data_IF_376096391548
#
_entry.id   IF_376096391548
#
_cell.length_a   1.000
_cell.length_b   1.000
_cell.length_c   1.000
_cell.angle_alpha   90.00
_cell.angle_beta   90.00
_cell.angle_gamma   90.00
#
_symmetry.space_group_name_H-M   'P 1'
#
loop_
_entity.id
_entity.type
_entity.pdbx_description
1 polymer ?
#
# COMPACT_ATOMS: atom_id res chain seq x y z
N UNK A 1 17.31 -27.04 6.26
CA UNK A 1 16.90 -25.85 7.63
C UNK A 1 17.59 -24.96 7.45
N UNK A 2 17.85 -23.82 6.52
CA UNK A 2 19.11 -22.90 6.05
C UNK A 2 19.25 -21.98 7.71
N UNK A 3 20.00 -21.67 8.12
CA UNK A 3 20.27 -20.90 9.48
C UNK A 3 20.01 -19.42 9.11
N UNK A 4 19.00 -18.85 9.86
CA UNK A 4 18.65 -17.58 9.67
C UNK A 4 20.00 -16.71 9.88
N UNK A 5 21.20 -16.37 9.11
CA UNK A 5 22.26 -15.84 9.72
C UNK A 5 21.40 -14.63 10.41
N UNK A 6 21.51 -14.00 11.59
CA UNK A 6 20.87 -13.09 12.28
C UNK A 6 21.46 -11.79 12.08
N UNK A 7 20.82 -10.93 11.46
CA UNK A 7 21.09 -9.99 10.80
C UNK A 7 21.36 -8.93 12.39
N UNK A 8 22.49 -8.12 11.92
CA UNK A 8 22.58 -7.31 13.02
C UNK A 8 22.41 -5.70 13.02
N UNK A 9 21.24 -5.53 13.86
CA UNK A 9 20.95 -4.12 13.55
C UNK A 9 21.57 -2.55 13.55
N UNK A 10 21.31 -1.98 13.15
CA UNK A 10 22.17 -0.57 13.65
C UNK A 10 21.40 -0.43 14.13
N UNK A 11 22.08 0.19 15.51
CA UNK A 11 22.11 1.21 16.48
C UNK A 11 21.80 2.76 16.48
N UNK A 12 20.84 3.10 16.07
CA UNK A 12 20.36 4.06 16.90
C UNK A 12 20.22 5.34 18.30
N UNK A 13 20.63 6.49 18.46
CA UNK A 13 20.65 6.94 18.97
C UNK A 13 18.91 7.24 19.61
N UNK A 14 19.24 7.18 21.31
CA UNK A 14 17.82 7.42 22.10
C UNK A 14 16.97 8.80 21.83
N UNK A 15 16.13 8.65 21.40
CA UNK A 15 15.06 9.84 20.72
C UNK A 15 15.16 9.80 19.12
N UNK A 16 15.82 9.05 18.24
CA UNK A 16 15.69 9.35 16.94
C UNK A 16 14.65 8.24 16.61
N UNK A 17 14.27 8.92 15.61
CA UNK A 17 12.81 7.54 14.84
C UNK A 17 13.39 6.90 14.09
N UNK A 18 12.77 5.78 14.26
CA UNK A 18 13.37 4.87 13.05
C UNK A 18 12.93 5.15 11.83
N UNK A 19 13.93 5.01 10.56
CA UNK A 19 13.30 5.55 9.22
C UNK A 19 12.74 4.74 8.67
N UNK A 20 11.54 5.57 7.75
CA UNK A 20 11.01 4.69 6.86
C UNK A 20 10.74 4.82 5.44
N UNK A 21 10.59 3.82 4.90
CA UNK A 21 11.23 3.72 3.66
C UNK A 21 9.82 4.45 2.73
N UNK A 22 9.72 5.32 1.14
CA UNK A 22 9.04 5.14 0.71
C UNK A 22 9.52 4.08 -1.07
N UNK A 23 8.60 3.80 -1.37
CA UNK A 23 8.58 2.82 -2.61
C UNK A 23 7.96 3.52 -3.48
N UNK A 24 8.65 4.59 -4.55
CA UNK A 24 8.07 5.16 -5.35
C UNK A 24 7.57 4.52 -6.42
N UNK A 25 7.57 3.37 -7.05
CA UNK A 25 6.86 2.92 -8.14
C UNK A 25 7.29 1.21 -7.75
N UNK A 26 5.93 0.32 -7.54
CA UNK A 26 5.90 -1.01 -7.95
C UNK A 26 5.62 -1.29 -8.93
N UNK A 27 6.46 -1.89 -9.69
CA UNK A 27 6.36 -2.77 -10.83
C UNK A 27 5.77 -3.83 -10.69
N UNK A 28 4.73 -4.41 -11.93
CA UNK A 28 4.09 -5.44 -11.93
C UNK A 28 5.15 -6.56 -12.36
N UNK A 29 4.62 -7.75 -12.59
CA UNK A 29 5.58 -9.07 -12.75
C UNK A 29 7.19 -9.02 -12.78
N UNK A 30 7.69 -8.57 -11.85
CA UNK A 30 9.01 -8.29 -11.85
C UNK A 30 9.33 -9.34 -10.65
N UNK A 31 10.43 -10.22 -11.11
CA UNK A 31 10.66 -11.61 -10.52
C UNK A 31 12.22 -11.46 -9.28
N UNK A 32 12.32 -11.92 -8.50
CA UNK A 32 14.01 -11.50 -7.88
C UNK A 32 13.87 -12.71 -7.38
N UNK A 33 15.14 -13.46 -7.64
CA UNK A 33 15.74 -14.25 -7.19
C UNK A 33 14.80 -15.55 -7.74
N UNK A 34 13.92 -16.02 -8.77
CA UNK A 34 12.90 -16.82 -9.16
C UNK A 34 11.19 -16.32 -8.33
N UNK A 35 11.37 -15.51 -7.44
CA UNK A 35 10.03 -15.08 -6.64
C UNK A 35 9.32 -13.86 -7.12
N UNK A 36 8.46 -13.87 -7.46
CA UNK A 36 7.42 -12.63 -7.90
C UNK A 36 6.66 -11.90 -6.97
N UNK A 37 7.03 -10.79 -6.90
CA UNK A 37 7.01 -9.25 -6.45
C UNK A 37 5.31 -8.78 -6.22
N UNK A 38 4.33 -9.68 -5.98
CA UNK A 38 3.00 -8.83 -6.45
C UNK A 38 2.04 -8.72 -5.61
N UNK A 39 2.48 -9.39 -4.16
CA UNK A 39 1.80 -9.40 -2.98
C UNK A 39 2.67 -8.47 -1.83
N UNK A 40 1.88 -7.72 -0.56
CA UNK A 40 2.41 -7.16 0.35
C UNK A 40 3.86 -8.18 1.09
N UNK A 41 3.26 -9.84 1.29
CA UNK A 41 3.98 -10.40 1.60
C UNK A 41 5.09 -10.68 0.90
N UNK A 42 5.41 -10.91 -0.27
CA UNK A 42 6.13 -10.88 -1.33
C UNK A 42 7.23 -9.20 -1.91
N UNK A 43 6.75 -8.20 -1.01
CA UNK A 43 7.55 -7.28 -0.90
C UNK A 43 8.07 -7.64 0.37
N UNK A 44 7.17 -7.99 1.50
CA UNK A 44 8.26 -7.58 2.46
C UNK A 44 9.28 -8.50 2.73
N UNK A 45 9.41 -10.06 2.09
CA UNK A 45 10.14 -10.98 1.72
C UNK A 45 11.43 -10.49 0.72
N UNK A 46 10.78 -9.33 0.17
CA UNK A 46 12.25 -8.84 -1.00
C UNK A 46 12.64 -8.12 -0.51
N UNK A 47 12.53 -7.16 0.47
CA UNK A 47 13.00 -6.81 1.38
C UNK A 47 13.92 -6.87 2.46
N UNK A 48 13.43 -7.81 3.21
CA UNK A 48 13.92 -8.48 4.56
C UNK A 48 14.95 -9.76 3.59
N UNK A 49 14.59 -10.53 2.56
CA UNK A 49 15.00 -11.92 2.22
C UNK A 49 15.96 -11.57 1.05
N UNK A 50 15.77 -10.92 0.28
CA UNK A 50 16.88 -10.63 -1.00
C UNK A 50 17.31 -9.43 -0.86
N UNK A 51 17.36 -8.19 -0.80
CA UNK A 51 17.40 -6.81 0.05
C UNK A 51 19.00 -6.93 1.16
N UNK A 52 17.59 -7.73 2.22
CA UNK A 52 18.32 -8.19 3.48
C UNK A 52 18.25 -6.55 4.51
N UNK A 53 17.78 -5.76 3.83
CA UNK A 53 17.94 -4.30 4.80
C UNK A 53 17.25 -3.91 5.88
N UNK A 54 16.79 -5.16 6.57
CA UNK A 54 15.74 -5.21 7.60
C UNK A 54 14.68 -6.12 7.86
N UNK A 55 14.15 -5.81 9.14
CA UNK A 55 12.82 -6.33 9.42
C UNK A 55 11.63 -5.06 9.41
N UNK A 56 10.56 -5.68 8.59
CA UNK A 56 9.62 -5.08 8.47
C UNK A 56 8.48 -5.62 9.43
N UNK A 57 8.05 -3.85 9.74
CA UNK A 57 6.89 -3.91 10.78
C UNK A 57 5.31 -3.89 10.15
N UNK A 58 5.48 -3.12 9.14
CA UNK A 58 4.57 -2.99 8.11
C UNK A 58 4.96 -2.42 6.89
N UNK A 59 3.87 -2.65 5.82
CA UNK A 59 3.52 -2.12 4.89
C UNK A 59 2.48 -1.61 4.34
N UNK A 60 1.89 0.27 4.16
CA UNK A 60 1.21 0.07 3.80
C UNK A 60 1.27 0.95 2.04
N UNK A 61 0.36 0.20 1.27
CA UNK A 61 -0.02 -0.36 -0.30
C UNK A 61 -0.52 1.26 -0.33
N UNK A 62 -0.46 2.26 -1.68
CA UNK A 62 -1.21 3.44 -2.15
C UNK A 62 -1.03 2.86 -3.34
N UNK A 63 -2.63 2.87 -4.46
CA UNK A 63 -2.49 3.19 -5.88
C UNK A 63 -2.72 4.30 -5.81
N UNK A 64 -2.08 4.95 -6.70
CA UNK A 64 -1.87 5.80 -7.65
C UNK A 64 -2.45 6.20 -8.73
N UNK A 65 -2.45 6.55 -9.26
CA UNK A 65 -3.11 7.20 -10.75
C UNK A 65 -2.47 8.41 -11.69
N UNK A 66 -1.27 8.09 -12.50
CA UNK A 66 -0.70 8.53 -13.43
C UNK A 66 -1.72 9.62 -14.24
N UNK A 67 -0.74 10.63 -14.80
CA UNK A 67 -1.35 11.83 -15.76
C UNK A 67 -1.92 10.86 -16.72
N UNK A 68 -1.49 10.16 -17.57
CA UNK A 68 -1.79 9.41 -18.70
C UNK A 68 -3.27 8.49 -18.19
N UNK A 69 -3.64 8.16 -17.26
CA UNK A 69 -4.88 7.53 -16.45
C UNK A 69 -3.99 6.27 -16.39
N UNK A 70 -2.90 5.82 -15.94
CA UNK A 70 -2.62 4.20 -16.03
C UNK A 70 -2.57 4.37 -14.42
N UNK A 71 -2.68 2.99 -13.64
CA UNK A 71 -2.80 3.09 -12.23
C UNK A 71 -1.75 2.33 -12.01
N UNK A 72 -0.79 2.70 -11.01
CA UNK A 72 0.48 2.32 -10.39
C UNK A 72 0.34 1.97 -8.61
N UNK A 73 1.42 0.97 -8.25
CA UNK A 73 1.57 0.79 -7.17
C UNK A 73 2.66 1.39 -6.39
N UNK A 74 2.29 2.29 -5.37
CA UNK A 74 3.38 2.59 -4.18
C UNK A 74 3.44 2.22 -3.08
N UNK A 75 4.35 2.24 -2.26
CA UNK A 75 4.62 1.82 -0.71
C UNK A 75 5.48 2.35 0.37
N UNK A 76 4.53 2.68 1.40
CA UNK A 76 5.65 2.98 2.27
C UNK A 76 5.97 1.57 3.65
N UNK A 77 7.54 1.19 3.61
CA UNK A 77 7.67 0.45 4.20
C UNK A 77 8.20 1.02 5.31
N UNK A 78 7.88 0.02 6.49
CA UNK A 78 8.38 0.64 8.12
C UNK A 78 8.99 -0.09 8.39
N UNK A 79 9.97 -0.38 9.80
CA UNK A 79 10.93 -1.39 10.01
C UNK A 79 11.20 -1.32 11.68
N UNK A 80 10.73 -2.76 11.59
CA UNK A 80 11.55 -3.29 13.73
C UNK A 80 12.44 -2.75 13.57
N UNK A 81 13.64 -2.89 12.66
CA UNK A 81 15.09 -2.89 12.84
C UNK A 81 15.41 -2.92 11.46
N UNK A 82 16.45 -1.96 10.84
CA UNK A 82 17.18 -1.95 9.81
C UNK A 82 18.86 -2.50 9.78
N UNK A 83 19.38 -3.38 9.06
CA UNK A 83 20.23 -3.98 9.16
C UNK A 83 21.69 -3.35 8.73
N UNK A 84 22.63 -3.59 9.76
CA UNK A 84 23.96 -2.65 9.97
C UNK A 84 24.79 -2.48 8.20
N UNK A 85 24.80 -3.53 7.46
CA UNK A 85 25.64 -3.33 6.18
C UNK A 85 24.44 -2.90 5.37
N UNK A 86 23.24 -3.85 4.81
CA UNK A 86 22.72 -3.44 3.50
C UNK A 86 21.83 -1.82 3.77
N UNK A 87 21.13 -2.33 5.42
CA UNK A 87 20.25 -1.08 5.17
C UNK A 87 21.11 0.35 5.65
N UNK A 88 22.13 0.17 6.29
CA UNK A 88 23.14 1.49 6.53
C UNK A 88 23.73 2.15 5.32
N UNK A 89 23.76 1.00 3.89
CA UNK A 89 24.70 1.81 2.55
C UNK A 89 23.13 2.22 1.92
N UNK A 90 21.70 1.86 1.69
CA UNK A 90 20.51 1.95 1.54
C UNK A 90 20.25 3.63 1.96
N UNK A 91 20.25 4.00 3.54
CA UNK A 91 20.31 4.75 4.43
C UNK A 91 20.94 6.27 3.67
N UNK A 92 22.77 5.69 3.80
CA UNK A 92 23.47 6.69 3.10
C UNK A 92 23.41 6.97 1.79
N UNK A 93 22.70 5.96 0.66
CA UNK A 93 22.49 6.44 -0.81
C UNK A 93 21.05 6.98 -0.63
N UNK A 94 20.82 7.03 0.14
CA UNK A 94 19.16 7.93 0.33
C UNK A 94 19.44 9.28 0.46
N UNK A 95 20.46 9.00 1.71
CA UNK A 95 20.92 10.68 2.27
C UNK A 95 21.45 11.63 1.21
N UNK A 96 22.34 10.96 0.65
CA UNK A 96 23.20 11.60 -0.57
C UNK A 96 22.76 11.48 -1.41
N UNK A 97 21.68 10.76 -1.95
CA UNK A 97 20.93 11.08 -3.64
C UNK A 97 19.70 11.35 -3.78
N UNK A 98 19.06 11.45 -2.50
CA UNK A 98 17.64 11.74 -2.45
C UNK A 98 16.98 10.25 -2.71
N UNK A 99 17.72 8.96 -3.30
CA UNK A 99 16.82 8.10 -3.76
C UNK A 99 17.88 7.02 -3.74
N UNK A 100 17.37 5.47 -4.08
CA UNK A 100 18.56 4.82 -3.70
C UNK A 100 17.45 3.35 -4.93
N UNK A 101 18.14 3.15 -6.16
CA UNK A 101 17.80 2.61 -7.12
C UNK A 101 18.51 0.97 -7.14
N UNK A 102 17.45 0.07 -6.88
CA UNK A 102 18.18 -1.16 -7.14
C UNK A 102 17.43 -1.71 -8.37
N UNK A 103 18.40 -2.91 -8.80
CA UNK A 103 18.10 -3.81 -10.34
C UNK A 103 18.76 -4.97 -9.64
N UNK A 104 19.38 -5.86 -9.09
CA UNK A 104 19.61 -6.96 -8.62
C UNK A 104 19.30 -7.30 -7.31
N UNK A 105 19.88 -8.51 -6.93
CA UNK A 105 19.61 -9.10 -5.26
C UNK A 105 20.76 -9.13 -4.63
N UNK A 106 20.30 -8.46 -3.21
CA UNK A 106 22.06 -8.33 -2.74
C UNK A 106 22.33 -9.65 -1.96
N UNK A 107 21.56 -10.70 -2.18
CA UNK A 107 21.63 -11.87 -1.70
C UNK A 107 22.74 -13.15 -2.74
N UNK A 108 21.98 -12.63 -3.92
CA UNK A 108 22.39 -13.84 -4.84
C UNK A 108 23.20 -12.98 -6.27
N UNK A 109 23.63 -11.86 -6.07
CA UNK A 109 23.73 -10.28 -6.96
C UNK A 109 22.97 -11.07 -8.55
N UNK A 110 21.87 -11.78 -8.65
CA UNK A 110 21.09 -12.04 -10.08
C UNK A 110 20.37 -10.55 -10.10
N UNK A 111 20.50 -10.23 -11.61
CA UNK A 111 19.31 -9.35 -12.10
C UNK A 111 17.93 -9.11 -12.03
N UNK A 112 17.06 -8.38 -11.28
CA UNK A 112 15.65 -8.31 -11.68
C UNK A 112 15.41 -9.00 -13.44
N UNK A 113 14.33 -10.04 -12.97
CA UNK A 113 13.75 -10.13 -14.60
C UNK A 113 12.33 -9.86 -14.59
N UNK A 114 11.64 -9.48 -15.62
CA UNK A 114 10.14 -8.81 -15.79
C UNK A 114 9.59 -10.07 -17.20
N UNK A 115 8.56 -10.30 -16.71
CA UNK A 115 8.01 -11.22 -17.80
C UNK A 115 7.11 -10.10 -18.76
N UNK A 116 6.50 -9.30 -18.64
CA UNK A 116 5.77 -8.07 -19.74
C UNK A 116 6.70 -7.11 -20.03
N UNK A 117 8.31 -6.31 -19.63
CA UNK A 117 8.42 -5.30 -19.96
C UNK A 117 10.00 -5.72 -20.49
N UNK A 118 10.23 -5.08 -21.47
CA UNK A 118 11.50 -5.52 -22.12
C UNK A 118 13.07 -4.82 -21.75
N UNK A 119 12.55 -3.65 -20.78
CA UNK A 119 13.93 -2.95 -19.98
C UNK A 119 13.88 -3.82 -19.00
N UNK A 120 15.49 -3.01 -18.24
CA UNK A 120 15.64 -3.61 -17.05
C UNK A 120 15.11 -3.11 -16.00
N UNK A 121 14.00 -4.15 -15.09
CA UNK A 121 13.18 -3.60 -14.19
C UNK A 121 14.42 -3.09 -12.76
N UNK A 122 13.38 -2.44 -11.82
CA UNK A 122 14.32 -1.88 -10.93
C UNK A 122 13.37 -1.25 -9.87
N UNK A 123 13.85 -1.03 -8.53
CA UNK A 123 12.66 -0.89 -7.45
C UNK A 123 13.44 0.86 -7.34
N UNK A 124 12.59 1.35 -6.58
CA UNK A 124 13.20 2.55 -6.36
C UNK A 124 12.90 2.97 -4.88
N UNK A 125 13.89 3.48 -3.92
CA UNK A 125 13.70 3.87 -2.52
C UNK A 125 13.96 5.14 -2.35
N UNK A 126 12.86 6.11 -1.54
CA UNK A 126 13.22 7.34 -1.20
C UNK A 126 12.80 7.82 0.48
N UNK A 127 13.80 8.65 1.21
CA UNK A 127 12.95 8.62 2.07
C UNK A 127 11.29 9.01 2.23
N UNK A 128 10.55 8.38 3.39
CA UNK A 128 9.74 9.25 3.55
C UNK A 128 9.31 10.12 4.48
N UNK A 129 9.07 11.32 3.71
CA UNK A 129 8.85 12.69 4.37
C UNK A 129 7.74 13.07 5.18
N UNK A 130 6.82 11.96 5.19
CA UNK A 130 5.62 11.89 6.15
C UNK A 130 5.33 10.55 6.63
N UNK A 131 5.96 10.03 7.84
CA UNK A 131 6.07 8.97 8.48
C UNK A 131 4.61 8.64 8.81
N UNK A 132 3.80 8.11 8.95
CA UNK A 132 1.83 7.63 9.59
C UNK A 132 2.67 7.52 10.55
N UNK A 133 2.82 8.32 11.63
CA UNK A 133 3.06 8.49 12.86
C UNK A 133 2.62 6.85 13.52
N UNK A 134 3.51 5.80 13.70
CA UNK A 134 2.73 5.08 15.10
C UNK A 134 3.02 5.57 16.27
N UNK A 135 1.26 6.13 16.37
CA UNK A 135 1.43 6.83 18.03
C UNK A 135 1.53 5.37 19.05
N UNK A 136 2.87 5.66 19.45
CA UNK A 136 2.90 4.94 20.62
C UNK A 136 1.85 4.78 21.74
N UNK A 137 0.90 4.06 21.53
CA UNK A 137 -0.17 4.29 22.42
C UNK A 137 0.48 4.40 24.40
N UNK A 138 1.61 3.81 23.96
CA UNK A 138 2.48 3.96 25.37
C UNK A 138 3.07 5.59 26.56
N UNK A 139 2.95 6.44 25.52
CA UNK A 139 2.95 8.22 25.50
C UNK A 139 1.92 9.05 25.80
N UNK A 140 0.59 8.62 25.46
CA UNK A 140 -0.63 9.02 25.25
C UNK A 140 -1.56 9.30 26.68
N UNK A 141 -1.66 10.51 27.57
CA UNK A 141 -1.79 10.52 28.90
C UNK A 141 -3.64 10.08 28.31
N UNK A 142 -3.93 9.46 29.85
CA UNK A 142 -5.42 9.33 29.67
C UNK A 142 -6.58 10.28 28.81
N UNK A 143 -6.69 11.88 29.20
CA UNK A 143 -7.08 12.94 28.44
C UNK A 143 -6.88 13.14 27.05
N UNK A 144 -5.66 12.71 26.58
CA UNK A 144 -5.40 12.20 24.73
C UNK A 144 -6.31 11.36 24.05
N UNK A 145 -5.89 9.84 24.95
CA UNK A 145 -6.66 9.09 24.49
C UNK A 145 -8.26 8.87 24.27
N UNK A 146 -8.75 9.53 25.57
CA UNK A 146 -10.26 9.92 25.60
C UNK A 146 -10.81 10.79 24.60
N UNK A 147 -9.94 11.85 24.19
CA UNK A 147 -10.50 12.82 22.93
C UNK A 147 -10.12 12.47 21.70
N UNK A 148 -8.97 11.55 21.10
CA UNK A 148 -9.11 10.53 20.12
C UNK A 148 -9.65 10.08 19.63
N UNK A 149 -10.22 8.78 20.81
CA UNK A 149 -11.71 8.07 20.90
C UNK A 149 -12.85 9.07 20.47
N UNK A 150 -12.81 10.42 20.96
CA UNK A 150 -14.36 11.43 20.84
C UNK A 150 -14.52 11.32 19.39
N UNK A 151 -13.04 11.84 18.68
CA UNK A 151 -12.60 12.02 17.30
C UNK A 151 -13.14 10.79 16.87
N UNK A 152 -12.33 9.76 16.86
CA UNK A 152 -12.50 8.57 16.01
C UNK A 152 -14.24 8.20 15.87
N UNK A 153 -14.55 8.46 17.29
CA UNK A 153 -16.37 8.14 17.25
C UNK A 153 -17.14 8.77 16.23
N UNK A 154 -16.31 10.30 16.61
CA UNK A 154 -17.20 11.15 15.38
C UNK A 154 -17.05 10.96 14.17
N UNK A 155 -16.12 10.77 13.58
CA UNK A 155 -15.51 10.33 11.96
C UNK A 155 -16.22 9.51 11.62
N UNK A 156 -16.37 8.41 12.61
CA UNK A 156 -16.93 7.09 12.14
C UNK A 156 -18.58 7.14 12.07
N UNK A 157 -19.54 8.22 12.79
CA UNK A 157 -20.37 8.34 12.63
C UNK A 157 -20.94 9.14 11.40
N UNK A 158 -19.94 10.08 10.83
CA UNK A 158 -20.16 10.68 10.09
C UNK A 158 -19.74 10.04 8.95
N UNK A 159 -19.43 8.63 8.54
CA UNK A 159 -19.05 7.81 7.39
C UNK A 159 -19.85 6.83 7.64
N UNK A 160 -20.53 6.26 8.41
CA UNK A 160 -21.82 5.94 8.87
C UNK A 160 -23.32 6.38 7.96
N UNK A 161 -23.12 7.28 8.42
CA UNK A 161 -24.18 8.80 7.51
C UNK A 161 -24.15 8.37 6.17
N UNK A 162 -23.20 8.66 5.70
CA UNK A 162 -22.66 9.39 4.19
C UNK A 162 -22.73 7.71 3.57
N UNK A 163 -22.52 6.82 4.29
CA UNK A 163 -23.23 5.24 3.77
C UNK A 163 -24.48 4.88 3.61
N UNK A 164 -24.88 5.21 4.73
CA UNK A 164 -26.77 5.44 4.70
C UNK A 164 -27.22 6.17 3.32
N UNK A 165 -27.06 7.45 3.26
CA UNK A 165 -27.30 8.68 2.66
C UNK A 165 -27.02 7.83 1.05
N UNK A 166 -26.12 7.21 1.07
CA UNK A 166 -25.44 6.28 -0.68
C UNK A 166 -26.40 5.36 -0.64
N UNK A 167 -26.86 4.22 0.48
CA UNK A 167 -27.63 3.21 0.25
C UNK A 167 -29.16 3.85 -0.07
N UNK A 168 -29.31 4.46 0.88
CA UNK A 168 -30.85 5.20 0.53
C UNK A 168 -31.36 5.63 -0.98
N UNK A 169 -30.02 6.35 -1.49
CA UNK A 169 -29.81 7.08 -2.86
C UNK A 169 -29.83 6.07 -3.72
N UNK A 170 -29.13 5.16 -3.74
CA UNK A 170 -28.78 3.82 -4.63
C UNK A 170 -30.04 3.48 -4.82
N UNK A 171 -30.73 2.80 -3.37
CA UNK A 171 -31.99 2.07 -3.45
C UNK A 171 -33.15 3.06 -4.14
N UNK A 172 -33.50 4.01 -4.13
CA UNK A 172 -34.31 5.13 -4.79
C UNK A 172 -34.31 4.96 -6.24
N UNK A 173 -33.06 5.24 -6.49
CA UNK A 173 -32.67 5.24 -8.37
C UNK A 173 -32.89 3.84 -8.52
N UNK A 174 -32.75 2.59 -7.88
CA UNK A 174 -33.35 1.66 -8.47
C UNK A 174 -34.33 1.38 -8.64
N UNK A 175 -35.30 1.49 -7.05
CA UNK A 175 -36.53 1.84 -7.53
C UNK A 175 -37.20 1.93 -8.81
N UNK A 176 -36.78 3.42 -8.64
CA UNK A 176 -37.71 4.36 -10.35
C UNK A 176 -37.31 3.68 -11.42
N UNK A 177 -36.00 2.96 -11.24
CA UNK A 177 -35.91 2.29 -12.74
C UNK A 177 -36.53 0.73 -12.64
N UNK A 178 -36.97 0.51 -11.78
CA UNK A 178 -37.79 -0.78 -11.53
C UNK A 178 -39.55 -0.05 -12.04
N UNK A 179 -39.80 0.76 -11.34
CA UNK A 179 -41.23 1.47 -11.91
C UNK A 179 -41.43 1.77 -13.57
N UNK A 180 -39.78 2.48 -13.69
CA UNK A 180 -40.61 3.13 -15.48
C UNK A 180 -40.18 1.49 -15.89
N UNK A 181 -39.83 0.56 -15.83
CA UNK A 181 -39.42 -0.71 -16.77
C UNK A 181 -40.88 -1.43 -16.59
N UNK A 182 -41.86 -1.50 -15.28
CA UNK A 182 -42.55 -2.18 -14.93
C UNK A 182 -43.93 -1.60 -16.00
N UNK A 183 -43.83 -0.11 -16.37
CA UNK A 183 -44.98 1.04 -17.18
C UNK A 183 -44.55 0.69 -18.45
N UNK A 184 -43.22 0.34 -18.99
CA UNK A 184 -43.07 -0.07 -19.89
C UNK A 184 -43.83 -1.25 -20.81
N UNK A 185 -43.47 -2.41 -19.74
CA UNK A 185 -43.83 -3.46 -20.32
C UNK A 185 -45.68 -3.43 -19.94
N UNK A 186 -46.13 -2.80 -19.31
CA UNK A 186 -47.25 -2.64 -18.92
C UNK A 186 -48.39 -1.62 -20.70
N UNK A 187 -47.31 -0.83 -20.85
CA UNK A 187 -47.71 -0.26 -22.86
C UNK A 187 -47.66 -1.60 -23.67
N UNK A 188 -46.22 -1.77 -23.61
CA UNK A 188 -46.23 -3.00 -24.77
C UNK A 188 -47.32 -3.90 -24.97
N UNK A 189 -47.54 -4.67 -23.23
CA UNK A 189 -49.10 -5.72 -23.29
C UNK A 189 -50.37 -5.11 -23.94
N UNK A 190 -50.50 -4.08 -23.63
CA UNK A 190 -51.53 -3.31 -24.37
C UNK A 190 -51.64 -3.12 -25.54
N UNK A 191 -50.46 -2.76 -26.57
CA UNK A 191 -50.36 -2.56 -27.86
C UNK A 191 -50.71 -3.96 -28.55
N UNK A 192 -49.84 -4.68 -27.99
CA UNK A 192 -49.79 -6.21 -28.36
C UNK A 192 -51.41 -7.01 -28.17
N UNK A 193 -52.54 -6.43 -27.36
CA UNK A 193 -53.93 -7.08 -27.27
C UNK A 193 -54.29 -6.20 -28.15
N UNK A 194 -54.18 -4.58 -28.16
CA UNK A 194 -54.97 -4.07 -29.42
C UNK A 194 -54.94 -4.43 -31.03
N UNK A 195 -53.52 -5.55 -31.29
CA UNK A 195 -53.49 -5.79 -32.72
C UNK A 195 -54.26 -7.21 -33.00
N UNK A 196 -55.11 -7.79 -31.87
CA UNK A 196 -55.81 -9.23 -32.15
C UNK A 196 -57.11 -8.97 -31.82
#
# INVERSE_FOLDING_TARGET
MTAMTAMTPIQFEEGQVMPSLYLQMWPEGVIVDGHTIDTKDDLQWFVEEAMQYGLVSRIDIKKNRARNGSTYRSAFIHFHMISEEQGRFLLQSIDHKGEHKVDGSNKTDEPYQNKTFSGTPYFVFRENINPVRVENDEEMSLEQAVERCKRLEESLRVKEQEVQDFIFRERRRMQEKVDAYHNQLCEMSKTTYSQY
#
